data_IF_328938861576
#
_entry.id   IF_328938861576
#
_cell.length_a   1.000
_cell.length_b   1.000
_cell.length_c   1.000
_cell.angle_alpha   90.00
_cell.angle_beta   90.00
_cell.angle_gamma   90.00
#
_symmetry.space_group_name_H-M   'P 1'
#
loop_
_entity.id
_entity.type
_entity.pdbx_description
1 polymer ?
#
# COMPACT_ATOMS: atom_id res chain seq x y z
N UNK A 1 7.39 71.14 29.12
CA UNK A 1 7.40 70.56 28.14
C UNK A 1 6.42 68.85 28.99
N UNK A 2 5.45 68.55 28.35
CA UNK A 2 4.60 67.69 28.05
C UNK A 2 4.91 66.38 27.30
N UNK A 3 4.95 65.82 27.70
CA UNK A 3 5.31 64.33 26.96
C UNK A 3 4.23 63.76 26.71
N UNK A 4 3.30 63.68 25.85
CA UNK A 4 2.49 62.68 25.82
C UNK A 4 2.22 61.54 25.02
N UNK A 5 2.89 60.40 25.70
CA UNK A 5 2.77 59.54 25.47
C UNK A 5 1.80 58.49 25.06
N UNK A 6 1.08 58.73 23.83
CA UNK A 6 -0.29 57.92 23.47
C UNK A 6 -0.24 56.18 23.59
N UNK A 7 -1.24 55.95 23.91
CA UNK A 7 -1.19 54.13 24.11
C UNK A 7 -1.26 53.83 22.59
N UNK A 8 -1.09 53.02 22.06
CA UNK A 8 -1.06 52.49 20.90
C UNK A 8 -2.79 51.74 20.99
N UNK A 9 -3.10 51.91 19.56
CA UNK A 9 -4.72 51.59 19.64
C UNK A 9 -4.88 50.11 19.11
N UNK A 10 -5.55 49.50 20.33
CA UNK A 10 -5.51 48.56 20.71
C UNK A 10 -6.12 47.51 19.02
N UNK A 11 -7.00 48.35 18.15
CA UNK A 11 -7.23 47.44 16.56
C UNK A 11 -5.77 47.32 16.30
N UNK A 12 -4.67 48.40 16.00
CA UNK A 12 -3.82 48.41 15.61
C UNK A 12 -2.78 46.74 16.41
N UNK A 13 -2.80 46.49 17.70
CA UNK A 13 -2.25 45.88 17.95
C UNK A 13 -2.44 44.78 17.74
N UNK A 14 -3.73 44.31 17.75
CA UNK A 14 -4.58 43.10 17.28
C UNK A 14 -3.63 42.53 15.99
N UNK A 15 -3.97 43.63 14.94
CA UNK A 15 -3.41 43.50 13.98
C UNK A 15 -2.20 42.99 13.66
N UNK A 16 -1.35 43.52 14.54
CA UNK A 16 0.09 43.41 14.53
C UNK A 16 0.34 42.16 14.59
N UNK A 17 -0.44 41.28 15.70
CA UNK A 17 -0.65 40.22 16.25
C UNK A 17 -0.99 39.26 15.42
N UNK A 18 -1.91 39.55 15.28
CA UNK A 18 -2.45 39.13 13.58
C UNK A 18 -1.68 38.23 12.86
N UNK A 19 -0.48 39.80 12.31
CA UNK A 19 0.21 39.07 11.32
C UNK A 19 1.61 38.69 11.97
N UNK A 20 1.82 38.56 12.98
CA UNK A 20 2.98 38.20 13.38
C UNK A 20 2.98 36.80 13.59
N UNK A 21 1.64 36.13 13.90
CA UNK A 21 1.24 34.83 14.06
C UNK A 21 0.97 34.27 12.72
N UNK A 22 0.68 35.02 11.42
CA UNK A 22 0.71 34.63 10.09
C UNK A 22 2.03 34.08 10.32
N UNK A 23 3.27 35.23 10.13
CA UNK A 23 4.45 35.11 9.46
C UNK A 23 5.19 34.09 10.20
N UNK A 24 4.57 33.23 11.12
CA UNK A 24 5.42 31.76 12.01
C UNK A 24 4.27 30.62 11.13
N UNK A 25 3.12 31.12 11.13
CA UNK A 25 2.53 29.77 10.76
C UNK A 25 2.41 29.22 9.58
N UNK A 26 2.66 30.05 8.79
CA UNK A 26 2.95 29.71 6.97
C UNK A 26 3.85 29.22 6.97
N UNK A 27 4.90 29.30 6.97
CA UNK A 27 6.45 28.97 7.37
C UNK A 27 6.32 27.45 7.54
N UNK A 28 5.82 27.13 8.61
CA UNK A 28 5.43 26.07 9.36
C UNK A 28 4.56 25.06 9.05
N UNK A 29 3.57 25.70 8.24
CA UNK A 29 2.69 24.52 7.66
C UNK A 29 3.19 24.32 6.18
N UNK A 30 3.95 25.38 5.43
CA UNK A 30 4.87 25.62 4.48
C UNK A 30 5.79 23.95 4.31
N UNK A 31 6.38 23.89 5.63
CA UNK A 31 7.29 22.69 5.68
C UNK A 31 6.88 21.38 6.71
N UNK A 32 5.07 21.15 6.99
CA UNK A 32 4.73 20.39 7.49
C UNK A 32 4.01 18.94 6.30
N UNK A 33 3.53 20.17 4.81
CA UNK A 33 3.08 19.24 3.75
C UNK A 33 3.90 18.74 3.11
N UNK A 34 5.29 19.20 3.04
CA UNK A 34 6.38 18.20 2.67
C UNK A 34 6.75 16.47 3.50
N UNK A 35 6.70 17.05 4.64
CA UNK A 35 6.50 15.95 5.37
C UNK A 35 5.70 15.18 5.58
N UNK A 36 4.08 15.70 5.58
CA UNK A 36 3.07 14.50 5.16
C UNK A 36 3.54 13.77 4.07
N UNK A 37 3.92 14.56 2.95
CA UNK A 37 3.74 13.83 1.59
C UNK A 37 4.83 12.79 1.36
N UNK A 38 5.92 13.22 2.34
CA UNK A 38 7.12 11.84 2.35
C UNK A 38 6.88 10.82 3.21
N UNK A 39 6.18 11.53 4.82
CA UNK A 39 5.38 10.10 5.57
C UNK A 39 4.59 9.13 4.91
N UNK A 40 3.73 9.78 4.29
CA UNK A 40 2.17 9.13 3.61
C UNK A 40 3.37 8.17 2.12
N UNK A 41 4.35 9.13 1.54
CA UNK A 41 4.87 8.36 0.46
C UNK A 41 5.92 6.97 0.96
N UNK A 42 6.59 6.81 2.06
CA UNK A 42 7.20 5.67 2.65
C UNK A 42 6.47 4.67 3.43
N UNK A 43 5.37 4.93 3.67
CA UNK A 43 4.57 4.27 4.42
C UNK A 43 3.97 3.39 3.42
N UNK A 44 3.85 3.81 1.81
CA UNK A 44 3.57 2.76 0.90
C UNK A 44 4.34 2.25 0.33
N UNK A 45 5.64 2.29 0.16
CA UNK A 45 6.83 1.48 -0.65
C UNK A 45 6.46 -0.05 -0.22
N UNK A 46 6.12 -0.68 1.05
CA UNK A 46 6.23 -2.16 1.17
C UNK A 46 4.49 -2.78 0.21
N UNK A 47 3.56 -1.47 0.34
CA UNK A 47 2.38 -1.73 -0.29
C UNK A 47 2.86 -1.58 -2.35
N UNK A 48 2.94 -0.92 -2.53
CA UNK A 48 3.71 -0.90 -4.02
C UNK A 48 4.29 -1.91 -4.59
N UNK A 49 5.39 -2.33 -3.60
CA UNK A 49 6.33 -3.60 -3.89
C UNK A 49 5.53 -4.99 -4.20
N UNK A 50 4.62 -5.06 -3.43
CA UNK A 50 4.19 -6.40 -2.67
C UNK A 50 2.77 -5.79 -4.17
N UNK A 51 2.00 -5.07 -4.25
CA UNK A 51 1.02 -4.92 -5.55
C UNK A 51 2.22 -4.99 -7.13
N UNK A 52 3.02 -4.40 -7.09
CA UNK A 52 4.00 -5.04 -8.04
C UNK A 52 4.21 -6.36 -8.69
N UNK A 53 4.72 -6.50 -7.59
CA UNK A 53 4.94 -8.47 -7.15
C UNK A 53 3.71 -9.27 -7.68
N UNK A 54 2.65 -8.90 -6.86
CA UNK A 54 1.48 -10.05 -6.68
C UNK A 54 0.33 -9.58 -7.24
N UNK A 55 0.06 -7.88 -8.05
CA UNK A 55 -1.27 -8.21 -8.49
C UNK A 55 -1.32 -8.09 -9.85
N UNK A 56 -2.34 -8.89 -10.34
CA UNK A 56 -2.76 -8.95 -11.83
C UNK A 56 -4.37 -8.12 -11.91
N UNK A 57 -3.97 -7.50 -12.85
CA UNK A 57 -5.30 -6.42 -13.19
C UNK A 57 -6.88 -7.57 -13.62
N UNK A 58 -7.84 -7.01 -13.62
CA UNK A 58 -9.18 -7.73 -14.69
C UNK A 58 -9.19 -6.83 -15.41
N UNK A 59 -8.16 -5.86 -15.98
CA UNK A 59 -8.45 -5.41 -17.38
C UNK A 59 -7.93 -6.30 -18.37
N UNK A 60 -7.49 -7.12 -17.61
CA UNK A 60 -7.21 -8.24 -19.33
C UNK A 60 -7.57 -9.31 -18.91
N UNK A 61 -7.40 -10.43 -19.67
CA UNK A 61 -8.67 -11.71 -19.72
C UNK A 61 -7.00 -12.55 -18.27
N UNK A 62 -7.73 -13.57 -17.69
CA UNK A 62 -6.93 -14.39 -17.26
C UNK A 62 -6.16 -14.88 -17.88
N UNK A 63 -6.65 -15.52 -19.07
CA UNK A 63 -5.67 -16.16 -19.91
C UNK A 63 -4.60 -15.64 -20.34
N UNK A 64 -4.73 -14.52 -20.65
CA UNK A 64 -3.62 -13.34 -21.74
C UNK A 64 -2.46 -13.80 -20.77
N UNK A 65 -2.14 -13.64 -19.01
CA UNK A 65 -0.93 -13.45 -18.15
C UNK A 65 -0.56 -15.03 -18.53
N UNK A 66 0.76 -14.95 -18.71
CA UNK A 66 1.69 -16.00 -18.60
C UNK A 66 3.09 -15.56 -17.92
N UNK A 67 3.18 -16.87 -17.10
CA UNK A 67 4.21 -16.74 -16.31
C UNK A 67 5.57 -16.50 -16.53
N UNK A 68 6.22 -16.94 -17.64
CA UNK A 68 7.58 -16.41 -18.37
C UNK A 68 7.22 -15.10 -18.65
N UNK A 69 6.26 -14.19 -18.76
CA UNK A 69 6.61 -12.81 -18.93
C UNK A 69 6.00 -12.14 -18.23
N UNK A 70 5.50 -12.65 -17.12
CA UNK A 70 5.14 -12.24 -15.75
C UNK A 70 6.69 -12.07 -15.19
N UNK A 71 7.03 -13.47 -14.63
CA UNK A 71 8.36 -13.71 -14.03
C UNK A 71 9.62 -12.77 -14.06
N UNK A 72 9.52 -12.61 -15.57
CA UNK A 72 10.25 -11.10 -16.06
C UNK A 72 10.49 -10.09 -16.34
N UNK A 73 9.14 -9.46 -15.98
CA UNK A 73 8.37 -8.25 -16.13
C UNK A 73 8.84 -7.58 -14.36
N UNK A 74 8.56 -8.38 -13.19
CA UNK A 74 8.15 -8.64 -12.14
C UNK A 74 9.34 -8.52 -11.15
N UNK A 75 10.62 -9.38 -11.98
CA UNK A 75 11.48 -9.35 -11.54
C UNK A 75 11.43 -10.54 -9.84
N UNK A 76 10.90 -11.59 -10.44
CA UNK A 76 10.27 -11.86 -8.73
C UNK A 76 10.67 -12.66 -8.34
N UNK A 77 10.35 -12.93 -7.53
CA UNK A 77 11.83 -13.80 -6.50
C UNK A 77 12.13 -15.03 -6.66
N UNK A 78 12.97 -15.68 -7.13
CA UNK A 78 13.36 -16.90 -7.18
C UNK A 78 13.55 -17.92 -5.97
N UNK A 79 13.25 -17.27 -4.82
CA UNK A 79 13.62 -18.43 -3.49
C UNK A 79 12.41 -19.12 -3.25
N UNK A 80 11.81 -18.93 -3.90
CA UNK A 80 10.19 -20.57 -3.65
C UNK A 80 9.75 -20.85 -4.60
N UNK A 81 9.33 -22.09 -4.12
CA UNK A 81 9.02 -23.01 -5.42
C UNK A 81 7.86 -22.86 -6.01
N UNK A 82 7.16 -21.72 -5.99
CA UNK A 82 6.42 -21.10 -6.83
C UNK A 82 6.11 -19.74 -6.27
N UNK A 83 5.77 -18.67 -7.65
CA UNK A 83 5.76 -17.32 -7.30
C UNK A 83 3.69 -17.57 -7.53
N UNK A 84 3.26 -16.44 -6.42
CA UNK A 84 2.08 -16.63 -6.71
C UNK A 84 1.37 -14.75 -7.07
N UNK A 85 0.47 -14.69 -7.86
CA UNK A 85 0.00 -13.60 -8.26
C UNK A 85 -1.83 -13.95 -8.23
N UNK A 86 -2.47 -12.43 -7.99
CA UNK A 86 -3.51 -12.56 -7.49
C UNK A 86 -4.53 -11.91 -8.59
N UNK A 87 -5.58 -12.31 -9.22
CA UNK A 87 -6.43 -11.89 -9.92
C UNK A 87 -7.18 -11.16 -9.48
N UNK A 88 -7.24 -9.71 -9.21
CA UNK A 88 -8.79 -8.81 -8.57
C UNK A 88 -8.88 -7.80 -9.22
N UNK A 89 -9.91 -6.81 -8.84
CA UNK A 89 -9.54 -5.51 -8.74
C UNK A 89 -8.37 -4.83 -7.25
N UNK A 90 -7.90 -4.01 -7.34
CA UNK A 90 -6.72 -3.39 -6.42
C UNK A 90 -7.41 -3.25 -5.05
N UNK A 91 -8.65 -2.26 -4.96
CA UNK A 91 -9.12 -1.80 -3.81
C UNK A 91 -9.50 -3.05 -2.93
N UNK A 92 -9.76 -4.55 -3.68
CA UNK A 92 -10.04 -5.36 -2.98
C UNK A 92 -8.89 -6.08 -2.26
N UNK A 93 -7.92 -6.00 -2.17
CA UNK A 93 -6.41 -5.72 -1.80
C UNK A 93 -6.41 -5.05 -0.56
N UNK A 94 -6.54 -3.68 -0.96
CA UNK A 94 -5.92 -2.63 0.28
C UNK A 94 -7.04 -2.78 1.08
N UNK A 95 -8.20 -2.93 1.12
CA UNK A 95 -8.93 -2.95 2.17
C UNK A 95 -8.97 -4.62 3.13
N UNK A 96 -7.76 -5.20 2.66
CA UNK A 96 -8.03 -6.31 3.63
C UNK A 96 -7.29 -5.63 4.73
N UNK A 97 -6.82 -5.22 5.14
CA UNK A 97 -6.15 -4.46 6.52
C UNK A 97 -6.47 -4.20 7.27
N UNK A 98 -7.74 -2.90 6.68
CA UNK A 98 -8.51 -2.22 6.67
C UNK A 98 -9.65 -2.44 7.67
N UNK A 99 -10.18 -4.35 7.39
CA UNK A 99 -11.25 -4.46 7.65
C UNK A 99 -11.64 -4.62 9.53
N UNK A 100 -10.66 -4.88 9.86
CA UNK A 100 -10.73 -4.88 11.71
C UNK A 100 -10.37 -3.36 11.95
N UNK A 101 -10.50 -2.15 11.52
CA UNK A 101 -10.29 -0.79 12.35
C UNK A 101 -9.25 -1.14 13.87
N UNK A 102 -9.82 -2.05 14.31
CA UNK A 102 -8.37 -2.16 15.91
C UNK A 102 -7.40 -2.73 15.89
N UNK A 103 -7.16 -3.17 14.69
CA UNK A 103 -6.14 -3.65 14.16
C UNK A 103 -5.14 -3.04 13.16
N UNK A 104 -5.36 -2.29 12.41
CA UNK A 104 -5.14 -1.18 11.03
C UNK A 104 -3.32 -1.26 11.78
N UNK A 105 -2.46 -0.73 12.80
CA UNK A 105 -1.56 -0.65 12.89
C UNK A 105 -0.50 -1.34 14.09
N UNK A 106 -0.94 -2.76 13.50
CA UNK A 106 -0.26 -3.78 14.18
C UNK A 106 0.18 -4.75 12.64
N UNK A 107 1.29 -5.35 13.29
CA UNK A 107 1.63 -6.42 12.62
C UNK A 107 0.88 -7.60 12.55
N UNK A 108 -0.13 -8.17 11.59
CA UNK A 108 -1.62 -9.33 11.79
C UNK A 108 -1.06 -9.85 10.79
N UNK A 109 -1.49 -11.28 10.87
CA UNK A 109 -1.73 -12.46 9.46
C UNK A 109 -3.15 -12.52 9.45
N UNK A 110 -3.89 -12.34 8.57
CA UNK A 110 -5.23 -11.98 8.26
C UNK A 110 -5.91 -13.10 6.76
N UNK A 111 -6.04 -13.69 7.37
CA UNK A 111 -7.26 -15.08 5.98
C UNK A 111 -8.25 -14.30 5.17
N UNK A 112 -8.17 -14.09 4.44
CA UNK A 112 -8.93 -13.38 3.37
C UNK A 112 -10.22 -14.35 3.48
N UNK A 113 -11.48 -13.82 3.63
CA UNK A 113 -13.04 -14.07 3.93
C UNK A 113 -13.55 -14.71 2.89
N UNK A 114 -12.74 -14.67 1.61
CA UNK A 114 -13.91 -15.07 0.40
C UNK A 114 -12.45 -15.38 -0.48
N UNK A 115 -12.37 -16.66 -1.18
CA UNK A 115 -11.21 -17.06 -1.94
C UNK A 115 -10.93 -15.96 -3.79
N UNK A 116 -9.47 -15.61 -3.58
CA UNK A 116 -9.15 -15.14 -4.56
C UNK A 116 -8.81 -16.30 -6.06
N UNK A 117 -8.83 -15.42 -7.06
CA UNK A 117 -8.72 -16.14 -8.21
C UNK A 117 -7.02 -15.83 -8.35
N UNK A 118 -6.02 -17.08 -8.30
CA UNK A 118 -4.52 -16.94 -8.38
C UNK A 118 -4.37 -17.74 -9.62
N UNK A 119 -3.02 -17.02 -9.91
CA UNK A 119 -1.94 -17.84 -11.04
C UNK A 119 -0.78 -18.25 -10.31
N UNK A 120 -0.31 -19.23 -10.02
CA UNK A 120 0.79 -19.77 -9.54
C UNK A 120 1.60 -20.17 -10.48
N UNK A 121 2.93 -19.82 -10.46
CA UNK A 121 3.72 -20.03 -11.68
C UNK A 121 4.86 -20.68 -11.02
N UNK A 122 5.10 -21.71 -11.18
CA UNK A 122 6.44 -22.87 -10.58
C UNK A 122 7.24 -22.91 -11.80
N UNK A 123 8.53 -23.07 -11.07
CA UNK A 123 9.88 -23.06 -11.98
C UNK A 123 9.89 -24.56 -12.30
N UNK A 124 10.35 -24.58 -13.53
CA UNK A 124 10.86 -26.40 -14.50
C UNK A 124 11.84 -25.95 -14.89
N UNK A 125 12.66 -27.32 -14.16
CA UNK A 125 13.74 -27.51 -14.73
C UNK A 125 15.07 -26.41 -14.54
N UNK A 126 15.17 -26.83 -15.97
CA UNK A 126 16.71 -26.11 -15.74
C UNK A 126 16.76 -24.66 -15.90
N UNK A 127 15.80 -24.45 -14.67
CA UNK A 127 15.45 -22.39 -14.13
C UNK A 127 14.85 -21.53 -15.39
N UNK A 128 14.81 -21.96 -16.47
CA UNK A 128 14.29 -21.14 -17.55
C UNK A 128 12.96 -20.76 -18.07
N UNK A 129 11.83 -21.72 -17.85
CA UNK A 129 10.72 -21.48 -17.80
C UNK A 129 9.83 -21.60 -16.42
N UNK A 130 8.46 -21.59 -16.78
CA UNK A 130 7.77 -21.25 -15.70
C UNK A 130 6.35 -21.47 -16.15
N UNK A 131 5.82 -22.82 -15.38
CA UNK A 131 4.55 -23.31 -15.73
C UNK A 131 3.38 -22.52 -15.25
N UNK A 132 2.53 -22.09 -15.52
CA UNK A 132 1.22 -22.04 -14.95
C UNK A 132 -0.10 -22.89 -14.05
N UNK A 133 -0.43 -22.21 -13.53
CA UNK A 133 -1.43 -23.52 -12.26
C UNK A 133 -2.39 -22.56 -11.73
N UNK A 134 -3.70 -21.91 -12.46
CA UNK A 134 -4.94 -20.73 -12.25
C UNK A 134 -5.96 -22.02 -11.42
N UNK A 135 -6.52 -20.95 -10.19
CA UNK A 135 -7.27 -21.40 -9.26
C UNK A 135 -7.54 -20.60 -8.85
N UNK A 136 -8.45 -20.72 -7.22
CA UNK A 136 -9.29 -20.61 -6.17
C UNK A 136 -8.36 -20.49 -5.49
N UNK A 137 -7.67 -19.50 -4.35
CA UNK A 137 -6.89 -19.97 -3.10
C UNK A 137 -8.01 -18.90 -1.81
N UNK A 138 -8.01 -19.30 -0.96
CA UNK A 138 -7.88 -18.77 0.55
C UNK A 138 -6.17 -17.91 0.82
N UNK A 139 -5.92 -16.89 1.08
CA UNK A 139 -5.25 -16.29 1.05
C UNK A 139 -5.04 -15.74 2.61
N UNK A 140 -3.65 -16.22 3.08
CA UNK A 140 -3.09 -14.96 4.30
C UNK A 140 -2.60 -14.14 4.08
N UNK A 141 -2.86 -13.11 4.28
CA UNK A 141 -1.65 -11.94 4.13
C UNK A 141 -1.51 -11.20 5.42
N UNK A 142 -0.49 -10.94 5.28
CA UNK A 142 0.66 -9.76 5.82
C UNK A 142 -0.22 -8.19 6.09
N UNK A 143 -0.36 -7.95 7.06
CA UNK A 143 -0.73 -6.59 7.41
C UNK A 143 0.50 -5.71 7.81
N UNK A 144 1.32 -4.79 7.82
CA UNK A 144 1.87 -4.23 7.97
C UNK A 144 1.80 -2.80 9.23
N UNK A 145 2.60 -2.53 9.82
CA UNK A 145 1.21 -1.32 10.63
C UNK A 145 1.48 0.00 10.18
N UNK A 146 1.79 0.04 8.68
CA UNK A 146 1.15 1.00 8.34
C UNK A 146 -0.33 0.83 7.51
N UNK A 147 -0.86 -0.32 8.05
CA UNK A 147 -2.56 -0.39 7.43
C UNK A 147 -2.24 -1.41 6.13
N UNK A 148 -1.46 -1.46 5.78
CA UNK A 148 -1.55 -2.04 3.86
C UNK A 148 -0.98 -3.52 4.17
N UNK A 149 -1.32 -4.04 3.01
CA UNK A 149 -0.79 -5.93 2.72
C UNK A 149 1.08 -5.63 2.48
N UNK A 150 1.43 -6.42 3.05
CA UNK A 150 2.72 -6.54 2.34
C UNK A 150 3.57 -7.62 2.12
N UNK A 151 2.91 -8.78 2.58
CA UNK A 151 2.93 -10.28 2.46
C UNK A 151 2.08 -11.16 2.39
N UNK A 152 2.43 -12.16 1.60
CA UNK A 152 1.20 -13.51 1.30
C UNK A 152 2.20 -14.59 2.31
N UNK A 153 1.62 -14.72 3.60
CA UNK A 153 1.89 -15.59 4.19
C UNK A 153 1.87 -17.32 4.06
N UNK A 154 0.68 -17.47 3.86
CA UNK A 154 0.12 -18.58 3.23
C UNK A 154 -0.74 -19.02 2.26
N UNK A 155 -1.30 -19.78 1.48
CA UNK A 155 -2.43 -20.34 0.52
C UNK A 155 -2.97 -21.49 0.86
N UNK A 156 -4.34 -21.36 0.93
CA UNK A 156 -5.28 -22.63 1.02
C UNK A 156 -6.05 -22.78 -0.32
N UNK A 157 -5.81 -23.98 -1.30
CA UNK A 157 -5.98 -24.04 -2.70
C UNK A 157 -7.15 -24.50 -2.44
N UNK A 158 -8.46 -24.10 -3.35
CA UNK A 158 -9.49 -24.86 -3.18
C UNK A 158 -9.66 -25.66 -4.70
N UNK A 159 -9.61 -26.95 -3.99
CA UNK A 159 -9.64 -28.06 -5.45
C UNK A 159 -11.38 -28.49 -5.76
N UNK A 160 -10.98 -27.39 -6.84
CA UNK A 160 -12.58 -27.28 -8.14
C UNK A 160 -12.47 -28.93 -8.24
N UNK A 161 -13.23 -29.43 -8.39
CA UNK A 161 -12.95 -30.98 -8.95
C UNK A 161 -13.78 -30.42 -10.65
N UNK A 162 -13.06 -30.08 -11.86
CA UNK A 162 -13.63 -29.68 -12.71
C UNK A 162 -14.48 -30.91 -13.74
#
# INVERSE_FOLDING_TARGET
>A
MLSSSFPADPQVALVTEMASFLKILGPFLTLLFPLAGLLVHSQNLSWREFMKQHYLSTSWKFSDYKCNDLMREREAPQDRNYHIFIYTFWHKIEHICLRKWRDRYRNVYIWAQHPFKILQCYQEGNQKSYREHGGYSYIEFHCGMNGYVDGIEDIQLLDIKK
#
